data_IF_634266634999
#
_entry.id   IF_634266634999
#
_cell.length_a   1.000
_cell.length_b   1.000
_cell.length_c   1.000
_cell.angle_alpha   90.00
_cell.angle_beta   90.00
_cell.angle_gamma   90.00
#
_symmetry.space_group_name_H-M   'P 1'
#
loop_
_entity.id
_entity.type
_entity.pdbx_description
1 polymer ?
#
# COMPACT_ATOMS: atom_id res chain seq x y z
N UNK A 1 10.36 18.88 -0.07
CA UNK A 1 10.88 20.19 -0.62
C UNK A 1 10.20 21.36 -1.16
N UNK A 2 9.22 21.08 -2.46
CA UNK A 2 8.23 21.61 -2.80
C UNK A 2 6.99 22.14 -2.03
N UNK A 3 6.64 21.41 -1.36
CA UNK A 3 5.55 21.64 -0.61
C UNK A 3 5.69 22.79 0.62
N UNK A 4 7.05 22.43 0.87
CA UNK A 4 7.33 23.44 1.53
C UNK A 4 7.85 24.91 1.27
N UNK A 5 8.05 24.94 0.36
CA UNK A 5 8.14 26.32 -0.55
C UNK A 5 7.04 26.66 -0.84
N UNK A 6 5.99 26.27 -1.30
CA UNK A 6 4.63 26.65 -1.24
C UNK A 6 4.31 27.05 -0.27
N UNK A 7 4.36 26.50 1.13
CA UNK A 7 3.85 27.09 2.43
C UNK A 7 4.39 28.20 2.96
N UNK A 8 5.66 28.29 2.34
CA UNK A 8 6.26 29.32 3.26
C UNK A 8 6.14 30.64 1.83
N UNK A 9 5.84 30.55 1.04
CA UNK A 9 5.14 31.80 -0.16
C UNK A 9 3.53 31.74 0.04
N UNK A 10 3.13 31.01 1.08
CA UNK A 10 1.54 31.51 0.83
C UNK A 10 0.62 30.78 -0.16
N UNK A 11 0.95 29.66 -0.87
CA UNK A 11 0.50 29.44 -2.39
C UNK A 11 -0.63 28.40 -1.96
N UNK A 12 -1.21 28.00 -0.74
CA UNK A 12 -2.13 26.86 -0.43
C UNK A 12 -3.49 27.83 -0.81
N UNK A 13 -4.66 27.22 -1.33
CA UNK A 13 -5.79 28.16 -1.51
C UNK A 13 -5.97 29.43 -1.92
N UNK A 14 -4.77 29.84 -2.75
CA UNK A 14 -4.72 30.87 -3.34
C UNK A 14 -5.15 30.76 -4.64
N UNK A 15 -5.89 31.97 -5.52
CA UNK A 15 -5.95 31.57 -7.30
C UNK A 15 -4.65 32.18 -7.87
N UNK A 16 -4.46 30.57 -8.80
CA UNK A 16 -3.24 30.72 -8.95
C UNK A 16 -2.04 30.24 -8.36
N UNK A 17 -2.33 29.16 -6.89
CA UNK A 17 -1.50 28.32 -6.11
C UNK A 17 -2.03 26.79 -5.97
N UNK A 18 -1.64 26.31 -5.03
CA UNK A 18 -2.04 24.59 -4.76
C UNK A 18 -3.04 24.72 -4.29
N UNK A 19 -4.34 24.22 -4.73
CA UNK A 19 -6.07 24.26 -4.19
C UNK A 19 -5.82 22.63 -3.11
N UNK A 20 -6.09 22.88 -2.34
CA UNK A 20 -6.07 22.16 -0.81
C UNK A 20 -7.27 20.93 -1.35
N UNK A 21 -6.87 19.84 -1.15
CA UNK A 21 -7.78 18.47 -1.84
C UNK A 21 -8.90 18.54 -0.82
N UNK A 22 -10.09 18.38 -1.93
CA UNK A 22 -11.39 18.20 -1.13
C UNK A 22 -12.12 16.71 -1.09
N UNK A 23 -11.79 16.53 0.08
CA UNK A 23 -12.72 15.03 -0.29
C UNK A 23 -14.28 14.88 -0.38
N UNK A 24 -14.56 13.68 -0.62
CA UNK A 24 -16.23 13.54 -0.29
C UNK A 24 -16.19 12.30 0.48
N UNK A 25 -17.02 12.47 1.75
CA UNK A 25 -16.91 11.20 3.05
C UNK A 25 -17.01 10.48 2.20
N UNK A 26 -17.30 9.27 2.46
CA UNK A 26 -17.49 7.78 2.13
C UNK A 26 -17.68 6.93 3.17
N UNK A 27 -18.55 6.77 3.69
CA UNK A 27 -18.89 5.47 4.56
C UNK A 27 -18.74 4.62 3.64
N UNK A 28 -17.30 3.56 5.17
CA UNK A 28 -17.12 2.00 4.88
C UNK A 28 -18.12 1.18 5.19
N UNK A 29 -18.24 -0.36 4.47
CA UNK A 29 -18.91 -0.80 5.51
C UNK A 29 -18.47 -1.28 6.91
N UNK A 30 -19.69 -1.16 8.06
CA UNK A 30 -19.28 -1.98 9.01
C UNK A 30 -18.22 -3.00 9.18
N UNK A 31 -17.38 -3.03 9.46
CA UNK A 31 -16.54 -4.49 9.66
C UNK A 31 -16.17 -4.90 11.16
N UNK A 32 -16.00 -5.90 11.52
CA UNK A 32 -15.89 -6.36 13.26
C UNK A 32 -13.87 -5.50 13.14
N UNK A 33 -13.95 -5.51 14.38
CA UNK A 33 -12.62 -4.94 14.77
C UNK A 33 -11.30 -6.23 14.19
N UNK A 34 -10.41 -6.05 14.16
CA UNK A 34 -9.13 -6.94 13.31
C UNK A 34 -8.34 -7.83 14.17
N UNK A 35 -8.80 -8.78 14.56
CA UNK A 35 -8.42 -9.47 15.48
C UNK A 35 -6.74 -9.68 16.29
N UNK A 36 -6.02 -8.80 15.89
CA UNK A 36 -4.64 -8.50 16.08
C UNK A 36 -4.13 -7.86 16.24
N UNK A 37 -5.30 -6.69 16.09
CA UNK A 37 -4.47 -4.90 16.28
C UNK A 37 -4.85 -4.87 17.89
N UNK A 38 -4.06 -4.97 18.71
CA UNK A 38 -4.11 -4.42 20.14
C UNK A 38 -3.16 -3.25 19.46
N UNK A 39 -3.35 -1.96 19.27
CA UNK A 39 -2.52 -0.52 19.23
C UNK A 39 -1.30 -0.43 19.91
N UNK A 40 -0.43 -0.99 20.30
CA UNK A 40 0.81 -1.35 21.08
C UNK A 40 2.00 -0.84 20.11
N UNK A 41 1.89 0.52 19.76
CA UNK A 41 3.35 1.02 19.39
C UNK A 41 4.47 0.39 19.20
N UNK A 42 4.79 -0.29 20.52
CA UNK A 42 6.15 -1.44 20.71
C UNK A 42 5.94 -2.43 20.11
N UNK A 43 5.15 -2.65 19.64
CA UNK A 43 4.95 -4.16 18.77
C UNK A 43 4.89 -3.77 17.33
N UNK A 44 5.21 -3.03 17.01
CA UNK A 44 5.69 -2.37 15.56
C UNK A 44 7.06 -2.39 15.15
N UNK A 45 7.43 -3.00 13.80
CA UNK A 45 8.97 -3.09 13.42
C UNK A 45 9.42 -2.53 13.06
N UNK A 46 9.32 -1.00 13.01
CA UNK A 46 9.76 0.43 12.75
C UNK A 46 9.85 0.94 14.12
N UNK A 47 9.36 0.23 15.30
CA UNK A 47 9.27 1.15 16.54
C UNK A 47 11.04 1.94 17.04
N UNK A 48 10.65 3.35 17.79
CA UNK A 48 11.85 3.53 18.05
C UNK A 48 12.77 3.95 17.06
N UNK A 49 12.67 3.59 15.97
CA UNK A 49 13.79 4.06 14.44
C UNK A 49 13.45 4.86 14.10
N UNK A 50 12.28 5.72 14.05
CA UNK A 50 12.32 7.19 13.71
C UNK A 50 10.92 7.71 14.52
N UNK A 51 11.43 8.93 14.11
CA UNK A 51 10.37 10.14 14.66
C UNK A 51 9.17 10.20 13.98
N UNK A 52 8.59 9.53 13.47
CA UNK A 52 7.58 9.60 12.62
C UNK A 52 6.29 10.85 12.67
N UNK A 53 5.88 11.79 11.98
CA UNK A 53 4.52 12.58 11.75
C UNK A 53 3.51 12.46 12.19
N UNK A 54 3.43 11.09 11.38
CA UNK A 54 1.97 10.07 11.57
C UNK A 54 2.11 9.11 12.08
N UNK A 55 1.45 8.63 13.39
CA UNK A 55 1.55 7.51 13.85
C UNK A 55 1.52 6.15 13.13
N UNK A 56 0.40 6.64 12.26
CA UNK A 56 -0.34 5.53 11.33
C UNK A 56 1.03 5.30 10.03
N UNK A 57 1.54 5.89 9.73
CA UNK A 57 2.28 5.38 8.88
C UNK A 57 3.99 5.02 9.36
N UNK A 58 4.36 4.07 8.02
CA UNK A 58 5.68 3.46 8.30
C UNK A 58 6.58 3.74 6.85
N UNK A 59 7.42 3.73 7.72
CA UNK A 59 8.98 4.07 6.85
C UNK A 59 9.64 2.76 6.44
N UNK A 60 9.63 2.26 5.01
CA UNK A 60 10.07 1.33 3.93
C UNK A 60 11.71 1.44 4.60
N UNK A 61 12.44 1.99 5.06
CA UNK A 61 13.60 2.18 5.40
C UNK A 61 13.93 1.50 6.79
N UNK A 62 13.33 2.07 7.64
CA UNK A 62 13.54 1.27 9.43
C UNK A 62 12.57 -0.21 8.85
N UNK A 63 11.55 -0.34 8.46
CA UNK A 63 11.07 -2.09 8.43
C UNK A 63 12.56 -2.89 7.77
N UNK A 64 12.91 -2.41 6.41
CA UNK A 64 13.74 -2.64 6.24
C UNK A 64 15.19 -3.05 7.07
N UNK A 65 15.81 -1.53 7.54
CA UNK A 65 16.44 -1.93 8.12
C UNK A 65 16.68 -3.24 9.41
N UNK A 66 15.26 -3.21 9.84
CA UNK A 66 14.53 -3.91 11.38
C UNK A 66 14.55 -5.27 10.47
N UNK A 67 14.06 -6.13 9.22
CA UNK A 67 14.38 -7.16 8.49
C UNK A 67 15.75 -7.67 8.43
N UNK A 68 16.68 -6.95 8.03
CA UNK A 68 17.98 -7.73 8.39
C UNK A 68 18.34 -7.28 9.39
N UNK A 69 18.34 -7.05 10.34
CA UNK A 69 18.67 -7.00 11.72
C UNK A 69 18.31 -8.11 12.36
N UNK A 70 16.69 -8.52 12.06
CA UNK A 70 15.96 -9.14 12.60
C UNK A 70 15.25 -8.56 14.31
N UNK A 71 15.08 -7.35 14.59
CA UNK A 71 14.65 -6.77 16.08
C UNK A 71 13.78 -5.61 14.98
N UNK A 72 12.75 -5.59 16.19
CA UNK A 72 12.64 -6.08 18.00
C UNK A 72 12.42 -8.01 17.61
N UNK A 73 12.00 -8.03 16.51
CA UNK A 73 11.47 -9.63 16.04
C UNK A 73 11.80 -10.33 14.61
N UNK A 74 12.13 -11.31 14.49
CA UNK A 74 12.33 -11.66 12.68
C UNK A 74 11.07 -11.74 12.03
N UNK A 75 11.23 -11.09 10.96
CA UNK A 75 9.91 -10.89 10.51
C UNK A 75 10.22 -12.35 9.39
N UNK A 76 9.48 -12.77 8.63
CA UNK A 76 9.56 -14.11 8.05
C UNK A 76 8.98 -14.40 6.95
N UNK A 77 7.96 -13.32 6.54
CA UNK A 77 7.22 -13.13 5.28
C UNK A 77 7.20 -11.94 5.03
N UNK A 78 6.56 -11.44 3.97
CA UNK A 78 6.65 -10.56 2.75
C UNK A 78 5.73 -10.82 1.80
N UNK A 79 4.17 -9.52 2.05
CA UNK A 79 3.58 -9.33 1.59
C UNK A 79 3.26 -8.11 0.43
N UNK A 80 3.74 -8.02 -0.63
CA UNK A 80 4.46 -7.03 -1.67
C UNK A 80 2.93 -6.91 -2.24
N UNK A 81 2.54 -5.19 -2.27
CA UNK A 81 1.15 -5.63 -3.09
C UNK A 81 1.52 -3.76 -3.98
N UNK A 82 1.49 -3.80 -5.12
CA UNK A 82 1.75 -2.50 -5.97
C UNK A 82 2.78 -1.28 -5.92
N UNK A 83 3.67 -2.00 -5.41
CA UNK A 83 5.30 -1.74 -5.02
C UNK A 83 6.28 -2.66 -5.59
N UNK A 84 7.42 -1.65 -5.70
CA UNK A 84 8.47 -2.31 -6.29
C UNK A 84 10.31 -1.86 -5.70
N UNK A 85 9.97 -2.17 -4.57
CA UNK A 85 11.09 -1.09 -4.16
C UNK A 85 12.71 -1.15 -4.35
N UNK A 86 12.97 -2.75 -5.40
CA UNK A 86 14.08 -2.98 -5.96
C UNK A 86 14.71 -1.52 -6.65
N UNK A 87 13.05 -1.15 -7.42
CA UNK A 87 13.55 0.02 -8.20
C UNK A 87 13.11 1.37 -7.67
N UNK A 88 11.98 1.69 -6.72
CA UNK A 88 11.63 2.53 -6.18
C UNK A 88 12.20 3.44 -4.81
N UNK A 89 12.89 2.51 -3.85
CA UNK A 89 13.72 2.97 -3.02
C UNK A 89 15.30 2.77 -2.82
N UNK A 90 15.48 3.69 -2.26
CA UNK A 90 17.11 3.87 -2.69
C UNK A 90 17.66 2.55 -1.80
N UNK A 91 19.44 2.38 -2.34
CA UNK A 91 19.81 1.66 -1.51
C UNK A 91 19.59 -0.17 -1.85
N UNK A 92 19.14 -0.63 -3.46
CA UNK A 92 19.15 -1.38 -4.04
C UNK A 92 19.49 -2.51 -3.08
N UNK A 93 21.12 -2.50 -2.36
CA UNK A 93 21.88 -4.18 -2.26
C UNK A 93 21.10 -3.99 -0.61
N UNK A 94 20.72 -2.98 -0.21
CA UNK A 94 20.31 -3.47 0.99
C UNK A 94 18.59 -4.06 1.22
N UNK A 95 17.72 -3.71 -0.07
CA UNK A 95 16.64 -4.29 -0.39
C UNK A 95 16.94 -5.68 -0.27
N UNK A 96 17.92 -6.05 -0.98
CA UNK A 96 18.33 -7.47 -1.47
C UNK A 96 18.87 -7.80 -0.41
N UNK A 97 19.63 -7.87 0.98
CA UNK A 97 19.86 -8.11 1.67
C UNK A 97 18.74 -7.95 2.52
N UNK A 98 17.41 -7.42 2.68
CA UNK A 98 16.24 -8.04 3.52
C UNK A 98 15.22 -9.32 2.71
N UNK A 99 15.51 -9.21 1.43
CA UNK A 99 14.75 -9.89 1.16
C UNK A 99 15.66 -11.48 0.96
N UNK A 100 16.94 -11.81 1.30
CA UNK A 100 17.58 -12.79 1.85
C UNK A 100 16.98 -13.72 2.95
N UNK A 101 16.35 -12.61 4.08
CA UNK A 101 16.18 -12.59 4.83
C UNK A 101 14.98 -12.86 5.26
N UNK A 102 13.87 -13.02 4.69
CA UNK A 102 13.03 -13.49 4.09
C UNK A 102 12.42 -14.72 3.81
N UNK A 103 11.55 -15.88 4.68
CA UNK A 103 11.28 -17.14 4.64
C UNK A 103 10.49 -17.18 3.27
N UNK A 104 9.82 -16.48 3.17
CA UNK A 104 8.61 -16.00 2.02
C UNK A 104 8.34 -14.85 1.82
N UNK A 105 8.40 -14.72 0.52
CA UNK A 105 7.58 -13.54 -0.25
C UNK A 105 6.90 -13.52 -1.22
N UNK A 106 5.44 -13.32 -0.97
CA UNK A 106 4.23 -13.07 -1.87
C UNK A 106 3.82 -11.82 -2.72
N UNK A 107 3.93 -11.47 -3.85
CA UNK A 107 4.06 -10.13 -4.42
C UNK A 107 2.42 -10.39 -5.47
N UNK A 108 1.36 -9.54 -5.49
CA UNK A 108 0.14 -9.25 -6.39
C UNK A 108 1.07 -7.97 -7.23
N UNK A 109 0.92 -8.02 -8.66
CA UNK A 109 1.61 -7.12 -9.47
C UNK A 109 0.83 -7.29 -10.79
N UNK A 110 1.13 -6.24 -11.46
CA UNK A 110 0.32 -5.94 -12.67
C UNK A 110 1.64 -6.39 -13.80
N UNK A 111 2.62 -6.80 -13.11
CA UNK A 111 3.68 -7.08 -14.45
C UNK A 111 4.68 -7.81 -13.61
N UNK A 112 5.73 -8.48 -14.54
CA UNK A 112 7.11 -9.17 -13.60
C UNK A 112 7.89 -8.14 -13.15
N UNK A 113 7.61 -7.48 -12.14
CA UNK A 113 8.80 -5.85 -11.85
C UNK A 113 10.12 -7.25 -11.26
N UNK A 114 10.80 -6.13 -10.70
CA UNK A 114 12.62 -6.71 -10.20
C UNK A 114 12.06 -7.34 -8.46
N UNK A 115 10.92 -6.58 -8.23
CA UNK A 115 10.71 -7.40 -6.90
C UNK A 115 10.11 -8.73 -6.97
N UNK A 116 8.81 -8.76 -7.74
CA UNK A 116 8.30 -10.12 -8.57
C UNK A 116 9.37 -11.09 -8.70
N UNK A 117 10.17 -10.99 -9.51
CA UNK A 117 11.37 -11.79 -10.20
C UNK A 117 11.73 -12.44 -8.58
N UNK A 118 11.90 -11.96 -7.39
CA UNK A 118 12.54 -12.07 -6.46
C UNK A 118 11.68 -12.51 -5.51
N UNK A 119 10.41 -12.97 -5.58
CA UNK A 119 9.44 -13.05 -4.78
C UNK A 119 8.87 -15.10 -5.19
N UNK A 120 8.53 -15.96 -4.40
CA UNK A 120 8.56 -16.95 -3.91
C UNK A 120 7.21 -17.38 -5.09
N UNK A 121 5.77 -16.44 -5.10
CA UNK A 121 4.92 -17.00 -5.14
C UNK A 121 4.26 -14.98 -6.11
N UNK A 122 4.07 -15.20 -6.93
CA UNK A 122 3.03 -13.95 -8.08
C UNK A 122 1.70 -13.99 -8.38
N UNK A 123 0.84 -13.22 -7.80
CA UNK A 123 -0.41 -13.48 -8.19
C UNK A 123 -0.17 -12.17 -8.79
N UNK A 124 -1.01 -12.13 -10.55
CA UNK A 124 -1.29 -11.18 -11.19
C UNK A 124 -2.81 -10.76 -11.30
N UNK A 125 -2.35 -9.35 -10.91
CA UNK A 125 -3.42 -8.09 -10.51
C UNK A 125 -3.44 -7.54 -11.94
N UNK A 126 -5.14 -7.48 -12.52
CA UNK A 126 -5.52 -6.86 -13.41
C UNK A 126 -4.93 -5.32 -13.84
N UNK A 127 -4.67 -4.82 -14.90
CA UNK A 127 -4.22 -3.29 -15.17
C UNK A 127 -4.98 -2.33 -14.82
N UNK A 128 -4.95 -0.80 -14.86
CA UNK A 128 -6.02 -0.20 -14.50
C UNK A 128 -7.14 -0.02 -15.98
N UNK A 129 -6.80 -0.57 -17.21
CA UNK A 129 -7.62 -0.59 -18.04
C UNK A 129 -8.86 -1.56 -17.96
N UNK A 130 -8.39 -2.82 -17.43
CA UNK A 130 -8.83 -4.14 -16.80
C UNK A 130 -9.93 -4.27 -15.92
N UNK A 131 -9.59 -3.31 -15.34
CA UNK A 131 -10.28 -3.96 -13.70
C UNK A 131 -11.20 -1.95 -13.07
N UNK A 132 -12.47 -2.33 -12.58
CA UNK A 132 -13.15 -1.53 -12.25
C UNK A 132 -12.67 -1.06 -10.78
N UNK A 133 -12.24 0.20 -10.91
CA UNK A 133 -11.87 1.07 -9.40
C UNK A 133 -12.99 1.99 -9.06
N UNK A 134 -13.60 1.63 -7.89
CA UNK A 134 -14.43 1.93 -7.23
C UNK A 134 -13.85 3.37 -6.24
N UNK A 135 -14.17 4.75 -6.73
CA UNK A 135 -13.62 5.70 -5.77
C UNK A 135 -11.69 6.00 -5.54
N UNK A 136 -11.67 5.37 -6.54
CA UNK A 136 -9.93 5.58 -6.23
C UNK A 136 -9.47 7.13 -6.82
N UNK A 137 -10.29 7.85 -7.15
CA UNK A 137 -10.72 9.15 -7.84
C UNK A 137 -10.85 9.92 -6.83
N UNK A 138 -11.18 10.41 -5.77
CA UNK A 138 -11.48 10.97 -4.40
C UNK A 138 -10.07 12.41 -4.34
N UNK A 139 -9.63 12.82 -5.05
CA UNK A 139 -8.70 14.06 -5.71
C UNK A 139 -9.49 14.73 -6.40
N UNK A 140 -10.12 15.45 -5.08
CA UNK A 140 -10.70 16.99 -5.33
C UNK A 140 -9.44 17.51 -5.74
N UNK A 141 -8.64 18.20 -6.70
CA UNK A 141 -7.73 18.95 -7.24
C UNK A 141 -8.74 19.97 -7.75
N UNK A 142 -10.00 20.16 -7.66
CA UNK A 142 -10.58 21.06 -8.01
C UNK A 142 -11.73 22.02 -6.87
N UNK A 143 -12.53 23.11 -7.11
CA UNK A 143 -12.96 23.57 -6.00
C UNK A 143 -14.23 22.61 -5.59
N UNK A 144 -14.66 21.39 -6.16
CA UNK A 144 -15.38 20.01 -6.16
C UNK A 144 -14.93 19.21 -5.47
N UNK A 145 -15.34 18.71 -4.50
CA UNK A 145 -15.29 16.96 -3.98
C UNK A 145 -15.75 16.64 -5.44
N UNK A 146 -15.50 15.70 -5.72
CA UNK A 146 -16.02 14.30 -6.66
C UNK A 146 -15.73 12.65 -6.40
N UNK A 147 -16.22 11.51 -6.87
CA UNK A 147 -16.28 10.74 -6.43
C UNK A 147 -15.92 10.43 -7.86
N UNK A 148 -15.03 9.42 -8.42
CA UNK A 148 -15.00 8.93 -9.96
C UNK A 148 -15.16 7.91 -10.07
N UNK A 149 -16.02 6.93 -10.72
CA UNK A 149 -15.79 5.55 -11.14
C UNK A 149 -15.15 5.09 -11.83
N UNK A 150 -14.69 4.14 -12.34
CA UNK A 150 -13.50 3.51 -13.51
C UNK A 150 -14.27 2.53 -14.15
N UNK A 151 -14.40 1.95 -15.22
CA UNK A 151 -14.96 0.72 -15.52
C UNK A 151 -13.64 0.11 -16.54
N UNK A 152 -14.08 -0.96 -16.51
CA UNK A 152 -12.60 -1.76 -17.38
C UNK A 152 -13.12 -1.33 -18.67
N UNK A 153 -12.21 -1.06 -19.44
CA UNK A 153 -12.20 -1.00 -20.95
C UNK A 153 -12.23 -2.03 -21.69
N UNK A 154 -11.09 -3.00 -20.72
CA UNK A 154 -11.35 -4.26 -22.34
C UNK A 154 -11.18 -5.36 -20.90
N UNK A 155 -11.06 -6.52 -21.14
CA UNK A 155 -11.84 -7.61 -20.36
C UNK A 155 -10.18 -7.86 -19.68
N UNK A 156 -10.18 -8.39 -18.58
CA UNK A 156 -9.10 -9.09 -17.34
C UNK A 156 -8.67 -10.13 -18.43
N UNK A 157 -7.13 -9.70 -18.83
CA UNK A 157 -6.28 -10.88 -19.33
C UNK A 157 -5.37 -11.94 -18.56
N UNK A 158 -5.61 -13.25 -19.08
CA UNK A 158 -4.79 -14.18 -18.36
C UNK A 158 -6.11 -15.01 -17.17
N UNK A 159 -4.87 -14.76 -16.27
CA UNK A 159 -5.38 -15.66 -14.74
C UNK A 159 -5.50 -14.21 -13.84
N UNK A 160 -5.16 -13.27 -14.71
CA UNK A 160 -5.22 -11.63 -13.52
C UNK A 160 -6.51 -11.85 -12.66
N UNK A 161 -6.60 -11.58 -11.86
CA UNK A 161 -8.01 -11.63 -11.07
C UNK A 161 -7.79 -10.13 -10.12
N UNK A 162 -9.15 -9.47 -9.64
CA UNK A 162 -9.23 -7.94 -8.85
C UNK A 162 -8.35 -8.60 -7.65
N UNK A 163 -7.64 -7.57 -7.13
CA UNK A 163 -6.95 -7.68 -5.87
C UNK A 163 -8.21 -8.22 -4.68
N UNK A 164 -8.99 -7.18 -4.87
CA UNK A 164 -9.99 -7.61 -3.57
C UNK A 164 -10.59 -9.08 -3.20
N UNK A 165 -10.67 -9.61 -5.11
CA UNK A 165 -11.16 -11.13 -4.87
C UNK A 165 -9.45 -11.86 -4.21
N UNK A 166 -8.77 -11.47 -4.60
CA UNK A 166 -7.32 -12.12 -4.50
C UNK A 166 -7.23 -11.78 -2.67
N UNK A 167 -7.53 -11.01 -2.10
CA UNK A 167 -7.77 -10.45 -0.45
C UNK A 167 -9.05 -11.69 0.06
N UNK A 168 -9.82 -11.89 -0.79
CA UNK A 168 -10.85 -12.15 -0.54
C UNK A 168 -11.03 -13.91 -0.42
N UNK A 169 -10.38 -13.80 -1.48
CA UNK A 169 -9.77 -15.49 -1.51
C UNK A 169 -8.78 -15.93 -0.13
N UNK A 170 -8.16 -15.16 0.21
CA UNK A 170 -6.40 -15.53 0.54
C UNK A 170 -7.00 -15.73 2.71
N UNK A 171 -8.39 -14.86 3.02
CA UNK A 171 -9.03 -14.34 3.56
C UNK A 171 -9.79 -16.03 4.01
N UNK A 172 -10.41 -16.13 3.05
CA UNK A 172 -11.17 -17.40 3.42
C UNK A 172 -9.91 -18.86 3.70
N UNK A 173 -9.16 -18.83 3.50
CA UNK A 173 -8.08 -19.53 3.18
C UNK A 173 -7.72 -19.52 4.34
N UNK A 174 -7.66 -18.27 5.40
CA UNK A 174 -7.10 -18.45 6.74
C UNK A 174 -7.58 -17.77 7.67
N UNK A 175 -9.18 -18.49 7.49
CA UNK A 175 -9.87 -18.52 8.44
C UNK A 175 -10.31 -16.95 8.94
N UNK A 176 -10.13 -16.05 7.75
CA UNK A 176 -10.11 -14.53 8.36
C UNK A 176 -11.28 -13.99 7.29
N UNK A 177 -12.63 -14.94 6.89
CA UNK A 177 -13.69 -14.44 5.85
C UNK A 177 -14.36 -13.48 6.61
N UNK A 178 -14.83 -13.41 7.92
CA UNK A 178 -15.95 -12.46 8.64
C UNK A 178 -15.26 -11.20 8.12
N UNK A 179 -13.85 -11.14 7.76
CA UNK A 179 -12.88 -9.13 8.42
C UNK A 179 -13.46 -9.15 6.13
N UNK A 180 -13.99 -9.79 5.97
CA UNK A 180 -14.00 -9.10 4.23
C UNK A 180 -15.19 -9.64 3.69
N UNK A 181 -16.51 -10.24 4.22
CA UNK A 181 -17.75 -10.07 3.99
C UNK A 181 -18.70 -8.93 3.93
N UNK A 182 -18.65 -8.08 2.60
CA UNK A 182 -19.40 -6.79 2.22
C UNK A 182 -19.33 -7.19 0.93
#
# INVERSE_FOLDING_TARGET
AMAIVNGLLGNWDQPGGLLAARQVGLSGPELPDAPFYEDNPDDRVDHGRAHMMFDEEGSFKHMRDAIIEEKPYPVKGWFAYKINPLQSVANRNKTLQMIDNLDFILTVDIAMSDTAWMSDLVLPAPSYLERQDPASGLQGSSACACVVTRDPVVPALFESKPVFWIFKELAKRLDLAEYFDF
#
